data_IF_320659137704
#
_entry.id   IF_320659137704
#
_cell.length_a   1.000
_cell.length_b   1.000
_cell.length_c   1.000
_cell.angle_alpha   90.00
_cell.angle_beta   90.00
_cell.angle_gamma   90.00
#
_symmetry.space_group_name_H-M   'P 1'
#
loop_
_entity.id
_entity.type
_entity.pdbx_description
1 polymer ?
#
# COMPACT_ATOMS: atom_id res chain seq x y z
N UNK A 1 -3.13 14.23 29.16
CA UNK A 1 -2.75 14.14 27.37
C UNK A 1 -3.99 13.92 26.98
N UNK A 2 -4.58 14.18 25.89
CA UNK A 2 -6.52 13.85 25.11
C UNK A 2 -5.78 12.26 24.77
N UNK A 3 -7.19 11.73 24.18
CA UNK A 3 -7.08 10.32 23.40
C UNK A 3 -6.68 10.77 22.01
N UNK A 4 -6.97 11.74 21.44
CA UNK A 4 -6.53 12.59 20.35
C UNK A 4 -4.83 12.24 20.23
N UNK A 5 -4.26 13.19 20.91
CA UNK A 5 -2.86 13.11 21.04
C UNK A 5 -2.36 11.83 21.68
N UNK A 6 -2.74 10.86 22.06
CA UNK A 6 -2.63 9.26 22.69
C UNK A 6 -2.69 8.30 21.13
N UNK A 7 -3.65 8.82 20.32
CA UNK A 7 -3.92 8.17 19.32
C UNK A 7 -3.02 8.16 18.02
N UNK A 8 -2.56 9.29 18.11
CA UNK A 8 -1.83 10.68 17.33
C UNK A 8 0.10 9.89 17.41
N UNK A 9 -0.29 10.06 18.88
CA UNK A 9 1.39 9.05 19.18
C UNK A 9 2.03 7.62 18.98
N UNK A 10 0.59 7.05 19.22
CA UNK A 10 0.47 5.42 18.90
C UNK A 10 0.50 5.38 17.21
N UNK A 11 0.16 6.31 16.15
CA UNK A 11 0.11 6.08 14.73
C UNK A 11 1.54 6.45 14.43
N UNK A 12 2.56 7.31 15.02
CA UNK A 12 4.01 7.57 14.85
C UNK A 12 4.68 6.58 15.19
N UNK A 13 4.45 5.93 16.21
CA UNK A 13 5.16 4.80 16.67
C UNK A 13 5.16 3.71 15.79
N UNK A 14 3.95 3.40 15.51
CA UNK A 14 4.04 2.06 14.28
C UNK A 14 4.68 2.87 12.86
N UNK A 15 4.50 3.76 12.54
CA UNK A 15 4.97 4.51 11.43
C UNK A 15 6.93 4.57 11.64
N UNK A 16 6.94 4.66 12.65
CA UNK A 16 8.67 4.50 12.93
C UNK A 16 9.19 2.83 12.99
N UNK A 17 8.37 2.02 13.73
CA UNK A 17 8.47 0.76 13.50
C UNK A 17 9.04 0.17 11.64
N UNK A 18 7.82 0.96 10.95
CA UNK A 18 7.70 0.57 9.10
C UNK A 18 8.97 0.98 8.87
N UNK A 19 9.66 2.37 8.91
CA UNK A 19 10.55 2.82 8.57
C UNK A 19 11.83 2.54 9.53
N UNK A 20 12.26 2.76 10.83
CA UNK A 20 13.35 2.03 11.38
C UNK A 20 13.31 0.70 11.91
N UNK A 21 12.32 0.34 11.99
CA UNK A 21 12.13 -1.22 12.52
C UNK A 21 12.83 -2.53 12.20
N UNK A 22 13.70 -2.77 11.37
CA UNK A 22 13.90 -3.25 10.21
C UNK A 22 14.42 -4.74 11.12
N UNK A 23 15.01 -3.81 11.81
CA UNK A 23 15.44 -5.45 12.74
C UNK A 23 14.47 -6.28 13.89
N UNK A 24 13.35 -6.48 13.71
CA UNK A 24 12.02 -6.40 14.10
C UNK A 24 11.01 -6.91 13.26
N UNK A 25 11.58 -6.90 12.10
CA UNK A 25 10.67 -7.72 11.04
C UNK A 25 11.16 -8.99 10.28
N UNK A 26 10.00 -10.07 10.59
CA UNK A 26 9.71 -10.81 10.37
C UNK A 26 8.82 -11.45 8.53
N UNK A 27 9.32 -10.67 8.14
CA UNK A 27 8.87 -10.94 6.51
C UNK A 27 9.31 -9.38 5.78
N UNK A 28 9.65 -10.00 4.54
CA UNK A 28 10.52 -9.46 3.27
C UNK A 28 9.79 -9.27 2.02
N UNK A 29 9.08 -8.29 1.45
CA UNK A 29 8.78 -8.12 0.09
C UNK A 29 9.61 -7.37 -0.89
N UNK A 30 9.76 -8.14 -1.95
CA UNK A 30 10.83 -7.41 -3.22
C UNK A 30 9.05 -6.97 -3.75
N UNK A 31 9.68 -5.36 -4.02
CA UNK A 31 8.51 -4.60 -5.29
C UNK A 31 9.42 -3.66 -5.88
N UNK A 32 9.24 -4.07 -7.35
CA UNK A 32 10.25 -3.10 -8.49
C UNK A 32 11.54 -3.43 -7.98
N UNK A 33 12.16 -4.93 -7.77
CA UNK A 33 13.82 -4.95 -7.34
C UNK A 33 14.07 -4.52 -5.86
N UNK A 34 13.04 -3.61 -4.98
CA UNK A 34 13.20 -3.06 -3.77
C UNK A 34 12.90 -4.13 -3.02
N UNK A 35 13.70 -4.33 -1.64
CA UNK A 35 13.11 -5.36 -0.46
C UNK A 35 12.49 -4.07 0.08
N UNK A 36 10.96 -4.25 1.36
CA UNK A 36 10.40 -3.97 2.25
C UNK A 36 10.35 -4.57 2.91
N UNK A 37 10.86 -4.22 4.49
CA UNK A 37 10.51 -4.87 5.85
C UNK A 37 9.49 -4.97 6.22
N UNK A 38 8.62 -5.64 6.36
CA UNK A 38 7.45 -5.83 7.56
C UNK A 38 7.21 -6.47 8.42
N UNK A 39 5.97 -6.69 9.07
CA UNK A 39 5.78 -7.38 10.51
C UNK A 39 4.35 -8.31 10.11
N UNK A 40 4.91 -9.67 10.07
CA UNK A 40 3.28 -10.02 10.06
C UNK A 40 2.26 -9.87 10.57
N UNK A 41 2.46 -9.57 12.07
CA UNK A 41 1.34 -9.25 13.06
C UNK A 41 0.13 -8.37 12.95
N UNK A 42 1.07 -7.12 12.23
CA UNK A 42 0.49 -6.10 11.72
C UNK A 42 -0.47 -6.16 10.55
N UNK A 43 0.56 -6.90 9.83
CA UNK A 43 -0.39 -6.94 8.27
C UNK A 43 -1.68 -8.07 8.60
N UNK A 44 -1.38 -9.00 9.20
CA UNK A 44 -2.48 -10.25 9.59
C UNK A 44 -4.04 -9.44 10.40
N UNK A 45 -3.26 -8.61 11.25
CA UNK A 45 -4.22 -8.04 12.02
C UNK A 45 -5.11 -6.75 11.24
N UNK A 46 -4.56 -6.30 10.28
CA UNK A 46 -5.32 -4.82 9.19
C UNK A 46 -5.85 -5.35 8.06
N UNK A 47 -5.10 -6.59 7.33
CA UNK A 47 -5.51 -6.73 6.14
C UNK A 47 -6.13 -8.36 6.16
N UNK A 48 -6.96 -8.70 5.96
CA UNK A 48 -7.94 -10.24 5.94
C UNK A 48 -7.32 -10.87 4.52
N UNK A 49 -6.40 -10.42 3.28
CA UNK A 49 -6.02 -10.94 2.69
C UNK A 49 -4.49 -11.30 3.37
N UNK A 50 -3.65 -10.42 3.76
CA UNK A 50 -1.98 -10.91 4.74
C UNK A 50 -2.72 -12.08 5.77
N UNK A 51 -4.03 -12.23 6.38
CA UNK A 51 -3.93 -12.98 7.29
C UNK A 51 -4.36 -14.29 6.76
N UNK A 52 -5.13 -14.55 5.75
CA UNK A 52 -4.93 -15.72 4.95
C UNK A 52 -3.75 -16.33 4.39
N UNK A 53 -3.13 -15.06 3.71
CA UNK A 53 -1.54 -15.59 3.16
C UNK A 53 -0.76 -16.38 4.22
N UNK A 54 -0.63 -15.71 5.14
CA UNK A 54 0.26 -16.09 6.46
C UNK A 54 -0.33 -16.95 7.32
N UNK A 55 -1.84 -17.43 7.77
CA UNK A 55 -2.18 -18.05 8.53
C UNK A 55 -2.88 -19.22 7.61
N UNK A 56 -2.78 -19.36 6.16
CA UNK A 56 -3.67 -20.62 5.51
C UNK A 56 -2.73 -21.77 5.38
N UNK A 57 -3.52 -22.33 5.19
CA UNK A 57 -3.31 -23.98 4.73
C UNK A 57 -2.66 -24.24 3.50
N UNK A 58 -1.21 -23.51 3.05
CA UNK A 58 -0.59 -23.62 1.98
C UNK A 58 -1.03 -22.20 0.61
N UNK A 59 -0.70 -22.01 0.04
CA UNK A 59 -1.21 -20.39 -1.21
C UNK A 59 -1.67 -21.15 -2.17
N UNK A 60 -2.70 -20.84 -2.69
CA UNK A 60 -3.61 -21.44 -3.99
C UNK A 60 -2.73 -21.30 -4.70
N UNK A 61 -2.27 -22.56 -5.79
CA UNK A 61 -1.19 -22.93 -6.41
C UNK A 61 -2.04 -22.02 -7.59
N UNK A 62 -0.57 -21.01 -7.95
CA UNK A 62 -0.26 -20.36 -8.97
C UNK A 62 0.98 -19.12 -9.53
N UNK A 63 1.60 -20.36 -8.68
CA UNK A 63 3.39 -19.90 -8.78
C UNK A 63 4.19 -20.94 -8.55
N UNK A 64 4.37 -21.93 -9.90
CA UNK A 64 5.07 -22.55 -10.06
C UNK A 64 6.06 -23.76 -9.31
N UNK A 65 5.76 -24.86 -8.74
CA UNK A 65 6.80 -25.69 -7.73
C UNK A 65 7.66 -26.46 -8.76
N UNK A 66 8.88 -25.99 -8.93
CA UNK A 66 9.77 -26.59 -9.26
C UNK A 66 10.26 -27.03 -7.90
N UNK A 67 10.63 -28.09 -7.25
CA UNK A 67 11.25 -29.12 -6.44
C UNK A 67 11.20 -29.22 -5.19
N UNK A 68 10.62 -30.25 -5.24
CA UNK A 68 11.13 -31.29 -4.02
C UNK A 68 10.36 -31.01 -2.39
N UNK A 69 9.57 -32.30 -2.13
CA UNK A 69 9.30 -32.25 -0.98
C UNK A 69 9.53 -32.37 0.39
N UNK A 70 8.62 -31.82 1.56
CA UNK A 70 8.80 -32.80 2.45
C UNK A 70 7.98 -31.91 3.64
N UNK A 71 7.06 -32.58 4.44
CA UNK A 71 5.78 -32.27 5.27
C UNK A 71 7.16 -31.85 6.26
N UNK A 72 6.94 -30.25 6.72
CA UNK A 72 7.42 -29.70 7.76
C UNK A 72 6.73 -28.58 8.13
N UNK A 73 6.32 -28.15 9.06
CA UNK A 73 5.60 -26.90 9.29
C UNK A 73 5.67 -26.00 8.86
N UNK A 74 4.84 -24.79 8.43
CA UNK A 74 5.10 -23.69 8.14
C UNK A 74 5.95 -22.60 8.60
N UNK A 75 7.55 -22.97 9.10
CA UNK A 75 7.98 -22.47 8.92
C UNK A 75 8.82 -21.30 8.05
N UNK A 76 8.17 -20.61 7.79
CA UNK A 76 8.41 -19.52 6.06
C UNK A 76 9.40 -19.41 6.51
N UNK A 77 10.41 -20.00 5.59
CA UNK A 77 11.75 -19.47 5.40
C UNK A 77 12.09 -18.75 5.46
N UNK A 78 12.83 -17.51 6.08
CA UNK A 78 13.21 -16.10 5.45
C UNK A 78 13.58 -15.68 4.14
N UNK A 79 12.31 -16.37 2.72
CA UNK A 79 12.51 -15.73 1.77
C UNK A 79 11.74 -14.61 1.85
N UNK A 80 12.61 -14.06 -0.01
CA UNK A 80 11.59 -12.71 -0.15
C UNK A 80 10.45 -12.95 -0.91
N UNK A 81 9.13 -12.23 -0.40
CA UNK A 81 7.96 -12.32 -1.19
C UNK A 81 7.95 -11.55 -2.29
N UNK A 82 8.10 -11.82 -3.65
CA UNK A 82 7.49 -11.14 -4.91
C UNK A 82 5.88 -10.84 -4.74
N UNK A 83 6.23 -9.19 -4.72
CA UNK A 83 4.71 -8.78 -4.93
C UNK A 83 5.15 -7.79 -6.35
N UNK A 84 4.35 -8.71 -7.42
CA UNK A 84 4.31 -7.86 -8.74
C UNK A 84 2.87 -7.06 -9.38
N UNK A 85 2.05 -7.07 -8.43
CA UNK A 85 0.73 -6.47 -8.87
C UNK A 85 0.34 -5.17 -8.47
N UNK A 86 1.83 -4.64 -7.79
CA UNK A 86 1.52 -2.92 -7.49
C UNK A 86 2.87 -2.37 -7.48
N UNK A 87 2.74 -1.55 -8.09
CA UNK A 87 4.25 -0.63 -7.94
C UNK A 87 4.79 -0.24 -6.98
N UNK A 88 5.98 -0.44 -6.21
CA UNK A 88 6.52 0.13 -5.06
C UNK A 88 5.93 1.28 -4.14
N UNK A 89 5.83 2.16 -4.56
CA UNK A 89 5.13 3.68 -4.31
C UNK A 89 3.51 3.50 -3.65
N UNK A 90 3.20 2.78 -4.26
CA UNK A 90 1.43 1.91 -4.07
C UNK A 90 1.87 1.01 -2.99
N UNK A 91 2.53 0.08 -3.19
CA UNK A 91 2.77 -1.00 -1.77
C UNK A 91 3.12 0.03 -0.53
N UNK A 92 4.03 1.05 -0.50
CA UNK A 92 4.22 2.14 0.81
C UNK A 92 3.25 2.72 1.52
N UNK A 93 2.41 3.08 0.22
CA UNK A 93 1.23 4.07 0.99
C UNK A 93 0.31 2.98 1.58
N UNK A 94 -0.05 1.62 0.74
CA UNK A 94 -0.65 0.29 1.62
C UNK A 94 -0.24 0.30 3.29
N UNK A 95 1.59 0.19 2.99
CA UNK A 95 1.87 -0.05 4.27
C UNK A 95 1.71 0.69 5.40
N UNK A 96 1.86 2.22 5.02
CA UNK A 96 1.68 3.05 5.74
C UNK A 96 0.60 3.28 6.39
N UNK A 97 -0.95 3.38 5.45
CA UNK A 97 -2.40 2.56 6.48
C UNK A 97 -2.20 1.96 6.96
N UNK A 98 -1.75 0.72 6.77
CA UNK A 98 -1.92 -0.67 7.58
C UNK A 98 -1.26 -0.63 8.97
N UNK A 99 0.07 0.30 8.38
CA UNK A 99 0.95 0.98 10.51
C UNK A 99 -0.34 1.63 11.01
N UNK A 100 -0.43 3.14 10.28
CA UNK A 100 -0.70 4.30 11.35
C UNK A 100 -2.30 4.53 11.36
N UNK A 101 -2.85 3.89 10.26
CA UNK A 101 -4.54 4.12 10.03
C UNK A 101 -4.79 5.67 9.44
N UNK A 102 -3.34 5.98 8.54
CA UNK A 102 -3.46 7.22 7.96
C UNK A 102 -2.54 7.24 6.93
N UNK A 103 -2.96 7.97 5.73
CA UNK A 103 -2.27 7.91 4.34
C UNK A 103 -2.72 9.33 3.80
N UNK A 104 -1.94 10.21 3.25
CA UNK A 104 -1.93 11.02 2.27
C UNK A 104 -1.66 10.91 0.66
N UNK A 105 -2.64 10.83 0.00
CA UNK A 105 -2.85 10.29 -1.69
C UNK A 105 -2.56 11.35 -2.34
N UNK A 106 -2.78 12.71 -1.30
CA UNK A 106 -2.66 13.76 -2.10
C UNK A 106 -1.71 14.75 -2.27
N UNK A 107 -0.69 14.61 -3.01
CA UNK A 107 0.30 15.46 -3.16
C UNK A 107 1.20 16.39 -2.50
N UNK A 108 2.00 16.85 -1.68
CA UNK A 108 3.12 18.02 -0.79
C UNK A 108 2.76 18.29 -2.51
N UNK A 109 2.89 20.04 -2.29
CA UNK A 109 2.92 21.06 -3.14
C UNK A 109 4.88 21.38 -3.94
N UNK A 110 5.69 20.69 -3.72
CA UNK A 110 6.45 21.02 -3.65
C UNK A 110 7.79 19.29 -4.34
N UNK A 111 7.28 18.14 -4.26
CA UNK A 111 7.74 16.91 -4.30
C UNK A 111 7.82 16.58 -5.80
N UNK A 112 8.70 16.40 -6.58
CA UNK A 112 9.06 15.88 -7.80
C UNK A 112 8.31 14.77 -7.69
N UNK A 113 7.57 14.28 -8.95
CA UNK A 113 6.79 12.83 -9.27
C UNK A 113 7.80 12.14 -10.11
N UNK A 114 8.25 10.96 -9.53
CA UNK A 114 9.02 9.67 -10.39
C UNK A 114 8.17 10.13 -12.06
N UNK A 115 7.07 9.95 -12.43
CA UNK A 115 6.22 9.73 -13.45
C UNK A 115 5.83 11.40 -13.71
N UNK A 116 5.90 12.23 -13.47
CA UNK A 116 5.78 13.47 -14.10
C UNK A 116 6.84 14.44 -14.44
N UNK A 117 6.81 14.51 -15.78
CA UNK A 117 8.00 15.13 -16.11
C UNK A 117 8.33 16.58 -16.10
N UNK A 118 7.26 17.57 -15.42
CA UNK A 118 6.96 18.67 -15.91
C UNK A 118 7.32 19.46 -15.10
N UNK A 119 8.45 20.24 -14.79
CA UNK A 119 8.73 21.39 -14.03
C UNK A 119 7.89 22.43 -13.41
N UNK A 120 6.52 22.61 -13.58
CA UNK A 120 5.35 23.50 -13.65
C UNK A 120 4.21 22.58 -12.88
N UNK A 121 3.90 21.25 -12.65
CA UNK A 121 2.65 20.78 -13.04
C UNK A 121 2.18 21.19 -11.37
N UNK A 122 0.84 21.16 -11.07
CA UNK A 122 0.42 21.65 -9.71
C UNK A 122 -0.74 19.83 -10.01
N UNK A 123 0.43 19.60 -9.22
CA UNK A 123 -0.07 17.78 -9.14
C UNK A 123 -1.22 17.13 -8.46
N UNK A 124 -1.58 18.27 -7.61
CA UNK A 124 -3.32 17.96 -7.09
C UNK A 124 -4.22 17.54 -8.31
N UNK A 125 -4.03 18.13 -9.80
CA UNK A 125 -4.74 17.84 -11.10
C UNK A 125 -3.91 16.79 -11.83
N UNK A 126 -2.51 16.57 -11.89
CA UNK A 126 -2.11 15.75 -12.77
C UNK A 126 -2.46 14.51 -12.74
N UNK A 127 -2.17 13.77 -14.49
CA UNK A 127 -2.73 13.22 -14.49
C UNK A 127 -2.21 11.86 -13.98
N UNK A 128 -1.00 12.03 -13.36
CA UNK A 128 0.13 10.81 -12.31
C UNK A 128 -0.70 11.18 -11.14
N UNK A 129 -1.77 11.82 -10.51
CA UNK A 129 -1.99 11.69 -9.06
C UNK A 129 -3.26 10.90 -9.51
N UNK A 130 -3.93 11.45 -10.46
CA UNK A 130 -5.04 10.50 -10.54
C UNK A 130 -4.83 8.55 -10.63
N UNK A 131 -3.72 8.84 -11.93
CA UNK A 131 -3.59 7.34 -11.58
C UNK A 131 -2.62 6.54 -10.55
N UNK A 132 -2.04 7.33 -9.70
CA UNK A 132 -1.84 6.97 -8.36
C UNK A 132 -2.83 6.51 -7.34
N UNK A 133 -3.41 7.31 -7.33
CA UNK A 133 -5.01 7.39 -6.55
C UNK A 133 -5.58 5.73 -7.36
N UNK A 134 -6.21 6.11 -8.98
CA UNK A 134 -6.78 4.65 -8.96
C UNK A 134 -5.77 3.47 -9.10
N UNK A 135 -4.55 3.42 -8.65
CA UNK A 135 -3.41 2.30 -8.91
C UNK A 135 -3.73 1.55 -6.99
N UNK A 136 -3.65 2.81 -6.16
CA UNK A 136 -4.04 2.91 -4.83
C UNK A 136 -5.34 2.37 -4.76
N UNK A 137 -6.42 2.62 -4.74
CA UNK A 137 -7.55 2.08 -4.95
C UNK A 137 -7.87 0.66 -5.11
N UNK A 138 -7.22 0.25 -6.49
CA UNK A 138 -6.85 -0.80 -7.05
C UNK A 138 -6.64 -2.06 -5.82
N UNK A 139 -5.00 -1.64 -5.66
CA UNK A 139 -4.52 -2.02 -4.24
C UNK A 139 -5.08 -2.38 -3.32
N UNK A 140 -5.89 -1.22 -2.74
CA UNK A 140 -6.70 -1.43 -1.42
C UNK A 140 -8.03 -2.64 -1.34
N UNK A 141 -8.24 -2.85 -2.28
CA UNK A 141 -9.00 -3.77 -2.77
C UNK A 141 -8.50 -4.92 -2.65
N UNK A 142 -7.48 -4.94 -3.63
CA UNK A 142 -6.67 -6.53 -3.63
C UNK A 142 -6.30 -7.06 -2.63
N UNK A 143 -5.74 -6.13 -1.25
CA UNK A 143 -5.21 -6.65 -0.19
C UNK A 143 -6.07 -6.56 0.90
N UNK A 144 -8.09 -6.32 0.14
CA UNK A 144 -8.73 -6.09 1.23
C UNK A 144 -8.40 -5.04 2.53
N UNK A 145 -8.12 -4.08 1.93
CA UNK A 145 -7.83 -3.34 3.17
C UNK A 145 -9.02 -1.90 2.63
N UNK A 146 -10.10 -1.93 2.86
CA UNK A 146 -11.92 -1.59 2.74
C UNK A 146 -11.76 0.25 3.09
N UNK A 147 -11.27 0.33 4.05
CA UNK A 147 -10.89 1.62 4.70
C UNK A 147 -10.69 2.65 3.81
N UNK A 148 -8.90 2.22 3.39
CA UNK A 148 -8.03 2.66 2.46
C UNK A 148 -9.39 2.95 1.05
N UNK A 149 -9.74 1.91 0.57
CA UNK A 149 -10.42 1.94 -0.69
C UNK A 149 -11.76 3.22 -0.52
N UNK A 150 -12.61 3.16 0.61
CA UNK A 150 -13.13 4.36 0.66
C UNK A 150 -12.43 5.83 1.22
N UNK A 151 -10.98 6.00 2.26
CA UNK A 151 -10.47 7.20 1.65
C UNK A 151 -10.12 7.52 0.25
N UNK A 152 -9.51 6.47 -0.32
CA UNK A 152 -8.82 6.80 -1.34
C UNK A 152 -10.22 7.38 -2.63
N UNK A 153 -11.55 7.26 -2.37
CA UNK A 153 -12.77 7.07 -3.75
C UNK A 153 -13.06 9.20 -2.98
N UNK A 154 -13.19 9.19 -1.75
CA UNK A 154 -13.57 10.52 -0.99
C UNK A 154 -12.63 11.26 -1.69
N UNK A 155 -11.32 11.10 -1.76
CA UNK A 155 -10.40 12.18 -2.09
C UNK A 155 -9.90 12.18 -3.86
N UNK A 156 -10.27 11.26 -3.99
CA UNK A 156 -10.49 11.03 -6.06
C UNK A 156 -11.67 12.06 -6.57
N UNK A 157 -12.86 11.95 -5.38
CA UNK A 157 -13.53 12.85 -5.54
C UNK A 157 -13.46 14.18 -6.13
N UNK A 158 -12.35 14.73 -5.38
CA UNK A 158 -12.19 16.16 -5.42
C UNK A 158 -10.81 16.28 -6.46
N UNK A 159 -10.10 15.23 -7.01
CA UNK A 159 -9.33 15.23 -8.40
C UNK A 159 -9.68 15.09 -9.76
N UNK A 160 -11.19 14.54 -9.73
CA UNK A 160 -11.54 14.59 -11.17
C UNK A 160 -12.35 15.89 -10.96
N UNK A 161 -12.09 17.11 -12.06
CA UNK A 161 -12.72 17.81 -12.36
C UNK A 161 -13.67 17.63 -12.84
N UNK A 162 -15.70 17.97 -12.64
CA UNK A 162 -16.14 18.18 -13.45
C UNK A 162 -15.86 18.40 -15.05
N UNK A 163 -15.55 17.52 -15.63
CA UNK A 163 -15.36 17.65 -17.02
C UNK A 163 -16.62 17.92 -17.66
N UNK A 164 -16.91 19.45 -17.94
CA UNK A 164 -17.99 19.92 -18.25
C UNK A 164 -18.19 19.10 -19.66
N UNK A 165 -19.09 18.06 -19.66
CA UNK A 165 -20.42 17.55 -20.71
C UNK A 165 -21.29 18.78 -20.85
N UNK A 166 -21.17 19.85 -21.26
CA UNK A 166 -21.79 21.00 -21.90
C UNK A 166 -20.53 21.87 -23.27
N UNK A 167 -20.11 20.99 -23.85
CA UNK A 167 -19.42 21.90 -25.14
C UNK A 167 -19.12 20.57 -26.53
N UNK A 168 -19.74 19.88 -27.34
CA UNK A 168 -19.54 19.48 -28.24
C UNK A 168 -21.07 18.67 -28.49
N UNK A 169 -21.96 19.68 -28.96
CA UNK A 169 -23.03 19.33 -29.82
C UNK A 169 -23.48 20.76 -30.26
N UNK A 170 -22.48 20.90 -31.57
CA UNK A 170 -22.91 22.27 -32.42
C UNK A 170 -23.23 21.34 -33.62
#
# INVERSE_FOLDING_TARGET
>A
MSLEETLRSLSLDYLNLLINGQAFSDVTFQVEGRLVHAHRCILAARSLFFRKFFCGPDPPSGLDPTGGGTSRQPTVRPGVIPVNSVGYEVFLLLLQFLYSGQVSIVPQKHEPRPNCGERGCWHTHCTSAVDLALDTLAAARYFGVEQLALLTQSDSAFLLPNSGLSGVLG
#
